data_IF_376508878028
#
_entry.id   IF_376508878028
#
_cell.length_a   1.000
_cell.length_b   1.000
_cell.length_c   1.000
_cell.angle_alpha   90.00
_cell.angle_beta   90.00
_cell.angle_gamma   90.00
#
_symmetry.space_group_name_H-M   'P 1'
#
loop_
_entity.id
_entity.type
_entity.pdbx_description
1 polymer ?
#
# COMPACT_ATOMS: atom_id res chain seq x y z
N UNK A 1 22.03 2.48 -20.42
CA UNK A 1 21.30 2.10 -18.85
C UNK A 1 20.11 1.17 -19.53
N UNK A 2 20.20 -0.25 -19.74
CA UNK A 2 18.82 -1.00 -20.32
C UNK A 2 18.22 -1.44 -18.75
N UNK A 3 17.21 -0.56 -18.47
CA UNK A 3 16.76 -0.68 -17.32
C UNK A 3 15.27 -0.22 -17.03
N UNK A 4 14.61 0.07 -18.02
CA UNK A 4 13.53 0.05 -18.43
C UNK A 4 12.53 -0.48 -19.71
N UNK A 5 13.12 -1.42 -20.35
CA UNK A 5 12.33 -2.15 -20.55
C UNK A 5 10.95 -2.77 -20.63
N UNK A 6 10.55 -2.84 -19.36
CA UNK A 6 9.37 -3.79 -18.97
C UNK A 6 8.60 -2.39 -19.12
N UNK A 7 8.87 -0.89 -19.17
CA UNK A 7 8.01 0.10 -19.02
C UNK A 7 7.12 -0.04 -20.70
N UNK A 8 8.04 -0.27 -21.35
CA UNK A 8 8.03 -0.14 -23.10
C UNK A 8 7.66 -1.04 -23.98
N UNK A 9 8.51 -1.91 -23.61
CA UNK A 9 8.55 -2.89 -24.98
C UNK A 9 7.60 -4.54 -24.35
N UNK A 10 6.87 -4.31 -23.53
CA UNK A 10 5.94 -5.76 -22.90
C UNK A 10 4.51 -5.40 -22.18
N UNK A 11 3.70 -4.74 -23.59
CA UNK A 11 3.04 -4.24 -23.07
C UNK A 11 1.74 -5.12 -24.55
N UNK A 12 0.83 -5.77 -24.41
CA UNK A 12 0.06 -5.69 -23.36
C UNK A 12 0.43 -7.17 -22.42
N UNK A 13 0.82 -6.52 -20.86
CA UNK A 13 0.72 -7.50 -20.20
C UNK A 13 -0.30 -9.14 -20.45
N UNK A 14 -0.03 -10.03 -20.48
CA UNK A 14 -0.46 -11.43 -20.22
C UNK A 14 -0.07 -12.03 -19.29
N UNK A 15 -0.86 -11.94 -18.16
CA UNK A 15 -0.58 -12.36 -16.97
C UNK A 15 -0.53 -13.76 -16.51
N UNK A 16 0.55 -14.39 -16.09
CA UNK A 16 0.63 -15.84 -15.90
C UNK A 16 -0.53 -16.34 -14.86
N UNK A 17 -0.50 -17.88 -15.11
CA UNK A 17 -1.72 -17.82 -13.72
C UNK A 17 -1.18 -17.61 -12.09
N UNK A 18 -0.30 -17.76 -11.90
CA UNK A 18 0.86 -17.36 -10.48
C UNK A 18 0.38 -15.58 -10.60
N UNK A 19 0.90 -15.26 -11.01
CA UNK A 19 0.47 -13.57 -11.15
C UNK A 19 -0.84 -13.15 -11.11
N UNK A 20 -1.58 -14.08 -11.96
CA UNK A 20 -3.27 -13.60 -11.73
C UNK A 20 -3.89 -13.77 -10.10
N UNK A 21 -2.85 -14.84 -9.75
CA UNK A 21 -3.37 -15.70 -8.24
C UNK A 21 -3.07 -14.43 -7.10
N UNK A 22 -1.88 -14.19 -7.47
CA UNK A 22 -1.17 -13.35 -6.62
C UNK A 22 -1.62 -11.83 -6.53
N UNK A 23 -2.12 -11.20 -7.87
CA UNK A 23 -2.78 -9.98 -7.86
C UNK A 23 -4.24 -9.76 -7.39
N UNK A 24 -5.02 -11.40 -7.52
CA UNK A 24 -6.41 -11.38 -6.92
C UNK A 24 -6.25 -11.52 -5.23
N UNK A 25 -5.36 -12.26 -4.92
CA UNK A 25 -5.13 -11.85 -3.36
C UNK A 25 -4.91 -11.13 -3.15
N UNK A 26 -3.76 -10.09 -3.85
CA UNK A 26 -3.63 -8.61 -2.91
C UNK A 26 -4.41 -7.66 -3.37
N UNK A 27 -5.35 -8.03 -4.54
CA UNK A 27 -6.26 -7.09 -4.89
C UNK A 27 -7.59 -7.33 -3.53
N UNK A 28 -7.98 -8.41 -3.63
CA UNK A 28 -8.92 -9.15 -2.23
C UNK A 28 -8.78 -8.56 -0.88
N UNK A 29 -7.20 -8.99 -0.94
CA UNK A 29 -6.26 -8.52 0.68
C UNK A 29 -6.68 -6.76 1.18
N UNK A 30 -6.58 -6.14 0.04
CA UNK A 30 -6.48 -4.54 -0.03
C UNK A 30 -7.86 -3.82 -0.08
N UNK A 31 -9.18 -4.81 -0.99
CA UNK A 31 -10.25 -4.10 -0.77
C UNK A 31 -11.13 -4.58 0.86
N UNK A 32 -10.59 -5.81 1.43
CA UNK A 32 -10.79 -5.90 2.81
C UNK A 32 -10.07 -5.32 4.01
N UNK A 33 -8.83 -4.70 3.53
CA UNK A 33 -8.36 -3.58 4.66
C UNK A 33 -9.00 -2.43 3.85
N UNK A 34 -9.15 -1.90 3.22
CA UNK A 34 -10.22 -0.62 3.15
C UNK A 34 -11.48 -0.67 3.43
N UNK A 35 -12.42 -2.08 3.17
CA UNK A 35 -13.76 -1.84 4.27
C UNK A 35 -13.71 -2.19 5.89
N UNK A 36 -12.48 -2.98 6.24
CA UNK A 36 -12.33 -2.86 7.57
C UNK A 36 -11.33 -1.26 8.57
N UNK A 37 -10.08 -0.77 7.87
CA UNK A 37 -9.80 0.52 8.43
C UNK A 37 -9.57 1.55 7.35
N UNK A 38 -10.17 1.30 6.22
CA UNK A 38 -10.25 2.41 5.44
C UNK A 38 -11.00 3.53 5.81
N UNK A 39 -10.97 4.83 5.51
CA UNK A 39 -12.32 5.86 5.83
C UNK A 39 -13.67 5.78 4.99
N UNK A 40 -14.97 5.73 5.36
CA UNK A 40 -15.92 5.70 4.66
C UNK A 40 -15.74 6.43 3.91
N UNK A 41 -16.38 6.08 2.60
CA UNK A 41 -16.94 6.41 1.33
C UNK A 41 -17.73 7.61 1.50
N UNK A 42 -17.87 9.03 1.34
CA UNK A 42 -19.14 10.04 1.31
C UNK A 42 -19.71 9.50 0.16
N UNK A 43 -20.85 9.35 -0.03
CA UNK A 43 -21.69 10.09 -1.27
C UNK A 43 -22.01 11.25 -1.42
N UNK A 44 -22.12 11.73 -2.26
CA UNK A 44 -22.22 13.36 -2.75
C UNK A 44 -23.91 13.82 -2.24
N UNK A 45 -24.37 12.97 -2.25
CA UNK A 45 -25.56 13.52 -1.38
C UNK A 45 -25.84 13.20 0.13
N UNK A 46 -24.42 12.93 0.64
CA UNK A 46 -24.81 12.67 2.10
C UNK A 46 -24.32 13.98 2.83
N UNK A 47 -24.87 13.81 3.74
CA UNK A 47 -24.45 14.90 4.77
C UNK A 47 -23.09 15.10 5.58
N UNK A 48 -22.36 15.68 6.00
CA UNK A 48 -21.29 15.07 6.86
C UNK A 48 -21.16 13.91 7.54
N UNK A 49 -20.09 13.38 8.06
CA UNK A 49 -21.04 12.23 8.91
C UNK A 49 -20.31 12.55 10.42
N UNK A 50 -21.30 12.01 10.67
CA UNK A 50 -21.73 12.21 12.54
C UNK A 50 -19.98 11.26 13.19
N UNK A 51 -19.80 10.61 12.84
CA UNK A 51 -19.15 9.68 12.91
C UNK A 51 -17.78 9.40 12.10
N UNK A 52 -16.23 9.61 11.67
CA UNK A 52 -15.44 9.20 11.29
C UNK A 52 -14.84 7.98 11.31
N UNK A 53 -14.25 6.88 10.50
CA UNK A 53 -13.55 5.93 10.89
C UNK A 53 -11.78 6.14 11.90
N UNK A 54 -11.95 6.57 12.85
CA UNK A 54 -10.78 6.99 13.53
C UNK A 54 -9.90 5.99 14.38
N UNK A 55 -9.67 4.68 13.40
CA UNK A 55 -9.35 3.96 14.59
C UNK A 55 -7.97 3.88 15.05
N UNK A 56 -7.50 4.67 14.42
CA UNK A 56 -6.20 5.11 14.63
C UNK A 56 -5.62 6.87 15.22
N UNK A 57 -6.52 7.51 15.11
CA UNK A 57 -6.40 9.17 15.26
C UNK A 57 -6.96 9.26 16.27
N UNK A 58 -6.23 9.50 17.64
CA UNK A 58 -7.01 10.39 18.50
C UNK A 58 -7.56 11.50 18.48
N UNK A 59 -8.66 11.87 17.89
CA UNK A 59 -9.06 13.14 18.32
C UNK A 59 -8.83 13.79 19.56
N UNK A 60 -8.23 14.63 19.82
CA UNK A 60 -8.38 15.36 21.31
C UNK A 60 -9.37 14.02 22.44
N UNK A 61 -8.54 13.73 23.12
CA UNK A 61 -9.59 12.72 24.18
C UNK A 61 -10.30 11.47 24.03
N UNK A 62 -10.15 10.87 22.64
CA UNK A 62 -10.88 9.35 22.24
C UNK A 62 -9.60 8.63 22.30
N UNK A 63 -9.44 7.56 23.03
CA UNK A 63 -8.20 6.57 22.84
C UNK A 63 -8.54 5.85 21.16
N UNK A 64 -7.45 5.39 20.98
CA UNK A 64 -7.45 4.45 19.65
C UNK A 64 -8.05 2.99 19.86
N UNK A 65 -9.07 2.54 19.01
CA UNK A 65 -9.70 1.52 18.92
C UNK A 65 -8.80 0.04 18.77
N UNK A 66 -8.12 0.16 18.18
CA UNK A 66 -7.19 -0.72 17.99
C UNK A 66 -5.68 -0.21 17.59
N UNK A 67 -5.09 -0.92 18.61
CA UNK A 67 -3.75 -0.70 18.72
C UNK A 67 -2.74 -1.36 17.53
N UNK A 68 -1.38 -0.97 17.25
CA UNK A 68 -0.71 -1.94 16.33
C UNK A 68 -0.61 -3.54 16.06
N UNK A 69 -0.59 -3.75 17.24
CA UNK A 69 -0.51 -5.19 17.55
C UNK A 69 -2.15 -6.00 17.44
N UNK A 70 -3.19 -5.18 17.20
CA UNK A 70 -4.49 -5.95 17.13
C UNK A 70 -4.46 -5.49 15.37
N UNK A 71 -3.89 -4.75 15.30
CA UNK A 71 -4.10 -4.52 13.86
C UNK A 71 -3.67 -6.03 12.91
N UNK A 72 -2.26 -5.83 13.51
CA UNK A 72 -1.68 -7.21 13.10
C UNK A 72 -2.38 -8.07 13.11
N UNK A 73 -2.65 -8.61 14.52
CA UNK A 73 -3.33 -10.14 14.48
C UNK A 73 -4.63 -9.95 13.78
N UNK A 74 -5.52 -9.21 13.67
CA UNK A 74 -6.83 -8.76 13.10
C UNK A 74 -6.78 -9.20 11.09
N UNK A 75 -5.45 -8.62 11.21
CA UNK A 75 -5.40 -8.86 9.82
C UNK A 75 -4.24 -9.66 9.24
N UNK A 76 -2.91 -9.23 9.62
CA UNK A 76 -1.60 -9.40 8.69
C UNK A 76 -1.03 -10.73 9.50
N UNK A 77 -1.22 -11.20 10.73
CA UNK A 77 -0.81 -12.07 11.01
C UNK A 77 -1.34 -13.25 10.86
N UNK A 78 -2.62 -13.52 9.94
CA UNK A 78 -3.24 -14.76 9.07
C UNK A 78 -2.38 -15.05 7.55
N UNK A 79 -1.90 -13.68 6.91
CA UNK A 79 -0.83 -13.91 5.60
C UNK A 79 0.16 -14.59 5.75
N UNK A 80 0.61 -14.94 4.48
CA UNK A 80 2.20 -15.63 4.78
C UNK A 80 2.94 -14.53 4.14
N UNK A 81 4.34 -14.11 4.75
CA UNK A 81 5.22 -12.65 4.91
C UNK A 81 5.01 -11.83 3.73
N UNK A 82 5.07 -12.76 2.28
CA UNK A 82 5.54 -12.26 1.33
C UNK A 82 4.25 -11.77 0.75
N UNK A 83 2.62 -12.27 0.92
CA UNK A 83 1.32 -11.92 0.84
C UNK A 83 1.76 -10.30 1.39
N UNK A 84 1.90 -9.95 2.21
CA UNK A 84 1.96 -8.64 2.82
C UNK A 84 2.76 -7.90 1.66
N UNK A 85 3.55 -7.82 0.93
CA UNK A 85 4.53 -7.19 0.36
C UNK A 85 3.72 -7.30 -0.87
N UNK A 86 2.88 -8.56 -0.97
CA UNK A 86 1.81 -8.30 -2.77
C UNK A 86 0.58 -7.57 -2.30
N UNK A 87 0.05 -7.16 -1.06
CA UNK A 87 -0.54 -5.61 -0.96
C UNK A 87 0.13 -4.84 -0.93
N UNK A 88 1.30 -4.54 -0.27
CA UNK A 88 2.38 -3.40 -0.64
C UNK A 88 2.45 -2.86 -2.17
N UNK A 89 2.58 -3.57 -2.82
CA UNK A 89 2.77 -3.74 -4.13
C UNK A 89 1.82 -3.36 -5.07
N UNK A 90 0.36 -3.67 -4.59
CA UNK A 90 -1.00 -3.29 -5.09
C UNK A 90 -1.48 -2.07 -4.98
N UNK A 91 -0.93 -1.97 -3.30
CA UNK A 91 -1.70 -0.21 -2.76
C UNK A 91 -0.86 0.54 -3.35
N UNK A 92 0.63 0.60 -3.82
CA UNK A 92 0.98 1.03 -4.14
C UNK A 92 0.89 1.82 -5.66
N UNK A 93 0.82 0.26 -6.57
CA UNK A 93 -0.58 0.60 -8.18
C UNK A 93 -1.45 1.30 -7.86
N UNK A 94 -2.23 1.30 -6.60
CA UNK A 94 -3.69 2.02 -6.87
C UNK A 94 -3.23 3.52 -6.29
N UNK A 95 -2.07 3.83 -5.09
CA UNK A 95 -1.76 5.45 -5.19
C UNK A 95 -1.18 5.97 -6.21
N UNK A 96 -0.29 5.31 -7.13
CA UNK A 96 -0.16 5.99 -8.23
C UNK A 96 -1.30 5.91 -9.40
N UNK A 97 -2.12 4.84 -9.65
CA UNK A 97 -3.29 5.07 -10.48
C UNK A 97 -4.05 6.37 -9.65
N UNK A 98 -4.31 6.95 -8.84
CA UNK A 98 -4.90 8.09 -8.52
C UNK A 98 -3.81 9.43 -8.51
N UNK A 99 -2.85 9.38 -9.41
CA UNK A 99 -2.08 10.50 -9.87
C UNK A 99 -2.79 11.20 -10.97
N UNK A 100 -3.35 10.87 -11.92
CA UNK A 100 -4.30 11.45 -13.52
C UNK A 100 -4.95 12.10 -12.45
N UNK A 101 -6.41 11.59 -11.99
CA UNK A 101 -7.56 11.86 -11.83
C UNK A 101 -7.18 13.42 -10.68
N UNK A 102 -6.33 12.81 -9.51
CA UNK A 102 -5.86 14.28 -8.54
C UNK A 102 -5.48 14.93 -9.07
N UNK A 103 -4.18 15.02 -10.16
CA UNK A 103 -3.97 16.27 -10.84
C UNK A 103 -4.68 16.67 -11.43
N UNK A 104 -5.42 16.16 -12.06
CA UNK A 104 -6.58 16.62 -13.14
C UNK A 104 -7.61 18.03 -12.28
N UNK A 105 -7.32 17.40 -11.20
CA UNK A 105 -8.49 17.83 -10.32
C UNK A 105 -8.23 19.18 -9.55
N UNK A 106 -6.60 19.04 -9.25
CA UNK A 106 -6.05 20.06 -8.65
C UNK A 106 -5.67 21.11 -9.30
N UNK A 107 -5.39 20.95 -10.48
CA UNK A 107 -4.98 21.86 -11.53
C UNK A 107 -6.29 22.75 -11.77
N UNK A 108 -7.17 22.25 -12.24
CA UNK A 108 -8.46 23.01 -12.25
C UNK A 108 -8.94 23.76 -10.99
N UNK A 109 -8.63 23.41 -9.87
CA UNK A 109 -8.75 23.91 -8.70
C UNK A 109 -8.05 25.25 -8.48
N UNK A 110 -6.42 25.17 -8.55
CA UNK A 110 -5.47 25.43 -8.66
C UNK A 110 -6.25 26.88 -10.06
N UNK A 111 -6.45 26.90 -11.02
CA UNK A 111 -6.60 28.14 -12.00
C UNK A 111 -7.93 28.80 -11.67
N UNK A 112 -8.33 28.92 -10.16
CA UNK A 112 -8.73 29.86 -9.75
C UNK A 112 -8.50 31.18 -8.50
N UNK A 113 -6.64 30.18 -8.35
CA UNK A 113 -5.76 31.07 -8.40
C UNK A 113 -5.65 31.22 -6.14
N UNK A 114 -5.40 32.32 -5.27
CA UNK A 114 -5.81 32.15 -4.02
C UNK A 114 -7.24 32.55 -3.60
N UNK A 115 -7.83 31.28 -3.86
CA UNK A 115 -9.62 31.90 -3.23
C UNK A 115 -10.11 30.47 -2.85
N UNK A 116 -10.96 31.11 -1.53
CA UNK A 116 -11.15 29.65 -1.12
C UNK A 116 -12.36 29.59 -1.67
N UNK A 117 -12.72 27.80 -1.59
CA UNK A 117 -13.94 26.78 -2.11
C UNK A 117 -15.01 27.30 -2.14
N UNK A 118 -15.46 28.02 -0.61
CA UNK A 118 -16.86 29.01 -0.55
C UNK A 118 -17.11 30.07 -1.50
N UNK A 119 -15.68 30.32 -2.11
CA UNK A 119 -15.69 32.15 -3.33
C UNK A 119 -16.18 31.27 -4.35
N UNK A 120 -16.29 30.17 -4.74
CA UNK A 120 -15.95 29.85 -6.31
C UNK A 120 -17.55 30.29 -6.70
N UNK A 121 -18.05 30.34 -8.19
CA UNK A 121 -19.00 30.37 -8.55
C UNK A 121 -20.27 29.47 -8.04
N UNK A 122 -21.49 29.99 -7.86
CA UNK A 122 -22.48 29.01 -7.40
C UNK A 122 -22.49 27.70 -7.61
N UNK A 123 -22.41 27.62 -9.24
CA UNK A 123 -22.79 26.47 -9.86
C UNK A 123 -21.11 25.43 -10.08
N UNK A 124 -20.10 25.59 -9.54
CA UNK A 124 -19.29 25.57 -9.25
C UNK A 124 -18.48 24.87 -7.96
N UNK A 125 -19.15 25.31 -6.93
CA UNK A 125 -18.76 24.52 -5.27
C UNK A 125 -19.30 23.66 -5.30
N UNK A 126 -18.03 22.85 -5.07
CA UNK A 126 -18.21 21.03 -4.66
C UNK A 126 -19.28 21.31 -3.24
N UNK A 127 -19.86 20.33 -2.85
CA UNK A 127 -20.41 19.78 -2.34
C UNK A 127 -19.29 19.82 -0.41
N UNK A 128 -19.49 20.96 0.33
CA UNK A 128 -18.95 20.99 1.68
C UNK A 128 -18.78 19.68 2.48
N UNK A 129 -18.92 18.97 2.27
CA UNK A 129 -18.99 17.98 3.36
C UNK A 129 -17.86 17.36 4.02
N UNK A 130 -16.01 17.33 3.56
CA UNK A 130 -15.87 17.58 4.61
C UNK A 130 -14.27 19.38 4.33
N UNK A 131 -13.58 19.05 5.17
CA UNK A 131 -12.93 20.08 5.45
C UNK A 131 -11.82 20.75 4.36
N UNK A 132 -11.82 21.37 3.41
CA UNK A 132 -11.55 21.99 2.49
C UNK A 132 -11.79 23.81 2.35
N UNK A 133 -10.65 24.52 2.60
CA UNK A 133 -10.62 25.64 2.95
C UNK A 133 -10.10 26.23 1.76
N UNK A 134 -9.07 26.00 0.45
CA UNK A 134 -8.46 26.87 -0.32
C UNK A 134 -8.57 25.87 -1.13
N UNK A 135 -8.40 26.45 -2.36
CA UNK A 135 -8.49 25.72 -4.19
C UNK A 135 -6.72 25.09 -4.07
N UNK A 136 -5.87 25.28 -3.05
CA UNK A 136 -4.77 25.00 -3.19
C UNK A 136 -4.28 23.76 -2.29
N UNK A 137 -5.33 23.45 -1.34
CA UNK A 137 -5.31 22.45 -0.61
C UNK A 137 -5.30 21.52 -1.02
N UNK A 138 -5.64 20.95 -1.91
CA UNK A 138 -4.92 19.26 -2.67
C UNK A 138 -3.57 19.37 -3.14
N UNK A 139 -2.85 20.64 -3.48
CA UNK A 139 -2.15 20.61 -4.13
C UNK A 139 -0.70 20.26 -3.23
N UNK A 140 -1.37 21.47 -1.80
CA UNK A 140 -0.07 21.18 -0.65
C UNK A 140 -0.38 19.55 0.18
N UNK A 141 -0.87 19.36 -0.15
CA UNK A 141 -1.60 18.08 0.82
C UNK A 141 -1.18 16.36 -0.30
N UNK A 142 -0.77 16.44 -1.43
CA UNK A 142 -1.12 15.34 -2.38
C UNK A 142 -0.77 14.25 -1.84
N UNK A 143 0.45 14.05 -0.77
CA UNK A 143 1.11 12.36 -0.68
C UNK A 143 -0.17 11.80 -0.06
N UNK A 144 -0.47 13.04 0.85
CA UNK A 144 -1.55 12.59 2.18
C UNK A 144 -2.77 11.95 1.49
N UNK A 145 -3.07 12.37 1.12
CA UNK A 145 -4.28 12.80 0.40
C UNK A 145 -4.21 11.29 -0.64
N UNK A 146 -3.51 10.93 -1.43
CA UNK A 146 -3.41 10.23 -2.32
C UNK A 146 -3.24 8.69 -1.32
N UNK A 147 -2.60 8.63 -0.48
CA UNK A 147 -2.63 7.55 0.15
C UNK A 147 -3.84 6.92 1.16
N UNK A 148 -4.33 8.02 1.84
CA UNK A 148 -5.53 8.39 2.06
C UNK A 148 -6.95 7.37 1.38
N UNK A 149 -7.05 7.67 -0.09
CA UNK A 149 -7.55 7.50 -1.44
C UNK A 149 -7.22 5.99 -1.72
N UNK A 150 -5.81 5.97 -1.62
CA UNK A 150 -5.73 4.25 -1.91
C UNK A 150 -5.87 3.44 -0.61
N UNK A 151 -5.95 3.75 0.10
CA UNK A 151 -6.08 3.25 1.29
C UNK A 151 -7.91 2.81 1.76
N UNK A 152 -9.24 3.63 0.70
CA UNK A 152 -10.10 3.38 0.76
C UNK A 152 -10.81 2.38 -0.28
N UNK A 153 -8.86 1.26 -0.73
CA UNK A 153 -9.73 0.39 -1.95
C UNK A 153 -9.97 0.12 -2.97
N UNK A 154 -9.57 -0.83 -3.92
CA UNK A 154 -9.73 -0.60 -5.52
C UNK A 154 -10.86 -0.75 -5.78
N UNK A 155 -12.10 -0.66 -5.60
CA UNK A 155 -13.88 -0.02 -5.94
C UNK A 155 -13.86 0.88 -5.91
N UNK A 156 -13.28 1.73 -4.49
CA UNK A 156 -13.11 3.48 -4.92
C UNK A 156 -12.98 4.08 -5.70
N UNK A 157 -11.52 3.13 -6.23
CA UNK A 157 -10.55 3.71 -7.44
C UNK A 157 -11.29 3.48 -8.38
N UNK A 158 -12.06 2.06 -8.86
CA UNK A 158 -12.39 1.99 -9.86
C UNK A 158 -14.15 2.44 -10.51
N UNK A 159 -14.48 3.00 -9.11
CA UNK A 159 -15.64 3.78 -9.72
C UNK A 159 -14.90 5.33 -9.98
N UNK A 160 -14.22 5.84 -9.68
CA UNK A 160 -13.13 7.08 -10.09
C UNK A 160 -12.61 7.09 -11.19
N UNK A 161 -11.91 5.88 -11.61
CA UNK A 161 -11.84 6.21 -13.02
C UNK A 161 -12.69 5.63 -13.74
N UNK A 162 -13.71 5.31 -13.57
CA UNK A 162 -14.69 5.07 -14.67
C UNK A 162 -15.48 6.21 -14.64
N UNK A 163 -15.76 7.26 -13.77
CA UNK A 163 -16.40 8.30 -14.21
C UNK A 163 -15.98 9.19 -14.85
N UNK A 164 -17.21 9.36 -16.10
CA UNK A 164 -16.64 10.58 -17.00
C UNK A 164 -17.06 11.67 -16.44
N UNK A 165 -18.02 11.74 -15.69
CA UNK A 165 -18.21 13.48 -15.36
C UNK A 165 -17.23 14.45 -14.59
N UNK A 166 -16.42 15.07 -15.36
CA UNK A 166 -15.24 15.46 -14.53
C UNK A 166 -15.64 16.84 -13.27
N UNK A 167 -17.06 16.85 -13.09
CA UNK A 167 -17.82 17.69 -12.17
C UNK A 167 -18.10 16.67 -10.87
N UNK A 168 -18.61 15.97 -11.14
CA UNK A 168 -18.94 14.59 -10.49
C UNK A 168 -17.75 13.98 -9.78
N UNK A 169 -17.10 13.71 -10.89
CA UNK A 169 -15.27 12.84 -10.15
C UNK A 169 -14.70 13.98 -9.53
N UNK A 170 -14.64 15.53 -9.51
CA UNK A 170 -13.95 16.59 -8.86
C UNK A 170 -14.69 16.67 -7.51
N UNK A 171 -16.39 16.06 -7.45
CA UNK A 171 -17.14 16.20 -6.24
C UNK A 171 -16.62 15.05 -5.35
N UNK A 172 -16.65 13.83 -6.05
CA UNK A 172 -16.49 13.10 -5.37
C UNK A 172 -15.10 12.53 -4.49
N UNK A 173 -13.97 13.03 -5.37
CA UNK A 173 -12.70 13.46 -4.66
C UNK A 173 -12.50 14.11 -3.54
N UNK A 174 -12.99 15.37 -3.79
CA UNK A 174 -12.99 16.29 -2.61
C UNK A 174 -14.01 15.60 -1.32
N UNK A 175 -15.35 14.70 -1.53
CA UNK A 175 -16.11 14.68 -0.76
C UNK A 175 -15.19 13.29 -0.15
N UNK A 176 -13.92 12.61 -0.55
CA UNK A 176 -13.42 11.29 -0.03
C UNK A 176 -11.88 11.81 0.49
N UNK A 177 -11.66 12.35 0.00
CA UNK A 177 -10.36 13.06 0.29
C UNK A 177 -9.63 13.48 1.94
N UNK A 178 -9.26 13.20 2.73
CA UNK A 178 -8.54 12.95 3.82
C UNK A 178 -7.48 13.24 4.04
N UNK A 179 -6.68 14.32 4.62
CA UNK A 179 -5.36 14.21 5.11
C UNK A 179 -4.77 13.57 5.96
N UNK A 180 -5.75 13.44 7.03
CA UNK A 180 -4.97 13.44 8.69
C UNK A 180 -5.43 11.80 9.07
N UNK A 181 -5.35 10.84 7.30
CA UNK A 181 -6.11 9.77 8.29
C UNK A 181 -4.63 8.86 8.22
N UNK A 182 -4.66 7.50 8.75
CA UNK A 182 -3.81 6.47 8.63
C UNK A 182 -3.29 5.98 7.71
N UNK A 183 -2.39 6.06 7.42
CA UNK A 183 -1.88 5.41 5.95
C UNK A 183 -1.33 3.36 6.09
N UNK A 184 -1.62 2.80 5.16
CA UNK A 184 -1.48 1.24 4.93
C UNK A 184 0.35 1.20 5.32
N UNK A 185 0.49 2.25 4.86
CA UNK A 185 2.20 2.06 5.24
C UNK A 185 2.61 2.73 6.53
N UNK A 186 2.22 3.43 7.12
CA UNK A 186 2.65 3.13 8.65
C UNK A 186 2.25 2.01 10.18
N UNK A 187 1.56 0.95 9.27
CA UNK A 187 0.79 0.27 9.92
C UNK A 187 2.36 -1.15 9.63
N UNK A 188 3.02 -0.71 8.62
CA UNK A 188 4.06 -1.77 7.92
C UNK A 188 4.32 -2.42 9.42
N UNK A 189 4.74 -3.50 9.60
CA UNK A 189 5.25 -4.25 10.75
C UNK A 189 6.58 -3.71 11.32
N UNK A 190 6.46 -3.07 12.43
CA UNK A 190 7.17 -2.38 13.05
C UNK A 190 7.07 -2.99 14.43
N UNK A 191 7.71 -4.29 14.87
CA UNK A 191 7.98 -4.76 16.10
C UNK A 191 8.64 -3.68 16.79
N UNK A 192 7.95 -2.41 17.33
CA UNK A 192 8.13 -1.69 17.98
C UNK A 192 8.35 -2.35 19.83
N UNK A 193 7.92 -3.08 19.47
CA UNK A 193 7.92 -4.58 21.06
C UNK A 193 8.22 -5.95 20.92
N UNK A 194 10.00 -5.44 20.69
CA UNK A 194 10.72 -6.90 21.26
C UNK A 194 10.07 -7.71 20.27
N UNK A 195 11.29 -8.95 20.62
CA UNK A 195 10.88 -10.47 19.89
C UNK A 195 9.18 -11.12 20.59
N UNK A 196 8.37 -11.21 19.45
CA UNK A 196 7.33 -11.60 19.87
C UNK A 196 5.84 -11.16 19.56
N UNK A 197 6.17 -9.58 19.19
CA UNK A 197 5.17 -8.66 19.08
C UNK A 197 4.18 -8.70 17.91
N UNK A 198 4.75 -9.30 16.90
CA UNK A 198 3.88 -9.74 15.31
C UNK A 198 4.02 -10.97 15.06
N UNK A 199 3.09 -11.93 15.92
CA UNK A 199 2.79 -13.42 15.27
C UNK A 199 2.63 -13.92 14.01
N UNK A 200 3.00 -14.68 13.67
CA UNK A 200 2.24 -15.38 12.55
C UNK A 200 1.25 -15.99 13.16
N UNK A 201 -0.26 -16.08 12.85
CA UNK A 201 -1.23 -16.74 13.27
C UNK A 201 -1.92 -17.57 12.20
N UNK A 202 -2.86 -18.92 12.70
CA UNK A 202 -3.12 -19.68 11.75
C UNK A 202 -3.62 -18.91 10.55
N UNK A 203 -3.42 -19.52 9.36
CA UNK A 203 -2.56 -20.49 8.61
C UNK A 203 -1.57 -20.05 8.38
N UNK A 204 -1.37 -18.84 8.71
CA UNK A 204 0.42 -18.36 8.59
C UNK A 204 1.57 -18.90 9.45
N UNK A 205 1.39 -19.45 10.18
CA UNK A 205 2.12 -20.00 11.61
C UNK A 205 2.28 -21.06 11.22
N UNK A 206 2.15 -21.88 10.17
CA UNK A 206 2.94 -23.06 9.60
C UNK A 206 4.55 -22.20 8.88
N UNK A 207 4.46 -21.48 8.80
CA UNK A 207 5.76 -20.77 8.24
C UNK A 207 6.54 -19.65 9.57
N UNK A 208 6.11 -19.97 10.29
CA UNK A 208 7.03 -19.59 11.83
C UNK A 208 8.00 -20.73 12.18
N UNK A 209 9.58 -21.05 11.23
CA UNK A 209 10.46 -21.32 11.34
C UNK A 209 11.21 -20.96 12.87
N UNK A 210 11.28 -19.50 13.12
CA UNK A 210 11.99 -19.19 14.05
C UNK A 210 13.48 -18.98 13.50
N UNK A 211 14.34 -19.42 13.80
CA UNK A 211 15.70 -18.85 13.00
C UNK A 211 15.85 -20.56 11.92
N UNK A 212 15.03 -21.25 12.04
CA UNK A 212 15.75 -22.48 11.05
C UNK A 212 15.24 -21.55 9.25
N UNK A 213 16.08 -21.32 8.82
CA UNK A 213 15.67 -20.54 7.81
C UNK A 213 16.20 -21.85 6.39
N UNK A 214 16.29 -22.37 7.43
CA UNK A 214 16.99 -23.96 5.95
C UNK A 214 16.09 -24.48 5.92
N UNK A 215 15.37 -25.42 7.04
CA UNK A 215 14.02 -25.51 7.14
C UNK A 215 12.70 -24.89 6.97
N UNK A 216 12.93 -23.80 6.84
CA UNK A 216 11.63 -22.80 5.77
C UNK A 216 11.75 -23.10 4.88
N UNK A 217 12.98 -22.53 3.96
CA UNK A 217 13.15 -23.17 2.05
C UNK A 217 13.00 -24.74 1.80
N UNK A 218 13.28 -25.18 2.66
CA UNK A 218 13.09 -26.81 2.21
C UNK A 218 11.32 -27.22 2.13
N UNK A 219 10.22 -26.43 3.44
CA UNK A 219 9.37 -26.30 3.32
C UNK A 219 8.40 -25.64 1.90
N UNK A 220 9.01 -24.35 1.65
CA UNK A 220 8.27 -23.58 0.55
C UNK A 220 8.87 -24.51 -0.79
N UNK A 221 9.90 -25.29 -1.42
CA UNK A 221 10.00 -26.00 -2.04
C UNK A 221 9.14 -27.29 -1.86
N UNK A 222 7.74 -27.52 -1.20
CA UNK A 222 7.45 -28.20 -1.06
C UNK A 222 6.02 -28.28 -1.55
N UNK A 223 5.49 -26.80 -1.38
CA UNK A 223 4.38 -26.06 -1.67
C UNK A 223 4.15 -25.90 -3.49
N UNK A 224 2.74 -25.65 -3.94
CA UNK A 224 2.89 -24.98 -5.43
C UNK A 224 3.32 -23.68 -5.68
N UNK A 225 3.78 -23.15 -6.24
CA UNK A 225 4.72 -21.93 -7.31
C UNK A 225 3.61 -20.63 -6.30
N UNK A 226 2.21 -20.42 -6.45
CA UNK A 226 1.25 -19.58 -6.05
C UNK A 226 0.84 -20.06 -4.26
N UNK A 227 1.69 -20.33 -3.88
CA UNK A 227 1.68 -20.32 -2.06
C UNK A 227 3.19 -19.94 -2.11
N UNK A 228 3.75 -19.81 -2.62
CA UNK A 228 5.44 -19.59 -2.54
C UNK A 228 5.96 -17.92 -2.62
N UNK A 229 6.65 -17.73 -1.78
CA UNK A 229 7.14 -16.20 -2.48
C UNK A 229 7.91 -16.43 -3.88
N UNK A 230 7.99 -15.17 -5.03
CA UNK A 230 8.96 -15.03 -5.93
C UNK A 230 10.43 -15.05 -5.55
N UNK A 231 11.70 -15.35 -6.59
CA UNK A 231 12.70 -15.50 -6.53
C UNK A 231 12.65 -13.82 -6.21
N UNK A 232 11.94 -12.94 -6.53
CA UNK A 232 12.85 -11.27 -6.12
C UNK A 232 12.61 -11.33 -4.76
N UNK A 233 11.46 -11.41 -4.28
CA UNK A 233 11.37 -11.66 -3.03
C UNK A 233 11.86 -12.44 -1.82
N UNK A 234 12.32 -13.58 -2.20
CA UNK A 234 13.50 -14.57 -1.77
C UNK A 234 14.52 -14.27 -1.43
N UNK A 235 15.69 -13.73 -2.77
CA UNK A 235 16.76 -12.85 -2.87
C UNK A 235 16.77 -11.55 -1.46
N UNK A 236 15.61 -11.12 -1.62
CA UNK A 236 15.49 -9.67 -0.97
C UNK A 236 15.66 -9.98 0.61
N UNK A 237 14.69 -10.90 1.08
CA UNK A 237 14.50 -11.55 2.24
C UNK A 237 14.60 -12.46 3.10
N UNK A 238 15.34 -13.91 2.06
CA UNK A 238 16.16 -14.67 2.49
C UNK A 238 16.98 -14.83 1.98
N UNK A 239 17.76 -14.20 1.32
CA UNK A 239 19.31 -14.10 1.11
C UNK A 239 20.34 -14.22 1.90
N UNK A 240 21.62 -13.68 1.51
CA UNK A 240 22.90 -13.69 2.11
C UNK A 240 22.61 -12.17 3.41
N UNK A 241 23.04 -12.20 4.57
CA UNK A 241 23.40 -10.87 4.96
C UNK A 241 21.97 -10.85 6.16
N UNK A 242 21.10 -11.75 6.27
CA UNK A 242 20.01 -11.23 7.66
C UNK A 242 20.68 -10.26 8.74
N UNK A 243 20.19 -9.16 9.07
CA UNK A 243 20.93 -8.89 10.93
C UNK A 243 20.13 -9.44 11.64
N UNK A 244 19.30 -10.22 11.80
CA UNK A 244 18.64 -10.83 12.70
C UNK A 244 18.51 -12.24 12.44
N UNK A 245 18.99 -13.16 13.20
CA UNK A 245 19.11 -14.74 13.40
C UNK A 245 17.61 -15.33 12.82
N UNK A 246 16.56 -14.33 13.47
CA UNK A 246 14.62 -14.96 13.25
C UNK A 246 14.77 -15.07 11.38
N UNK A 247 14.09 -15.58 10.91
CA UNK A 247 13.97 -15.62 9.46
C UNK A 247 13.12 -14.51 9.00
N UNK A 248 11.88 -13.65 9.53
CA UNK A 248 11.15 -13.15 9.22
C UNK A 248 10.92 -11.25 9.86
N UNK A 249 12.27 -11.10 10.70
CA UNK A 249 12.47 -10.11 11.68
C UNK A 249 13.14 -8.83 10.74
N UNK A 250 13.87 -9.42 9.72
CA UNK A 250 14.46 -8.51 9.11
C UNK A 250 13.57 -8.57 7.99
N UNK A 251 12.17 -8.80 7.71
CA UNK A 251 11.07 -8.55 6.72
C UNK A 251 10.32 -7.32 7.37
N UNK A 252 9.94 -7.79 8.64
CA UNK A 252 8.91 -6.54 9.44
C UNK A 252 9.89 -5.45 9.67
N UNK A 253 11.30 -5.16 10.49
CA UNK A 253 11.89 -4.04 10.83
C UNK A 253 12.40 -3.38 9.30
N UNK A 254 12.75 -3.83 8.14
CA UNK A 254 12.85 -2.91 7.01
C UNK A 254 12.02 -3.39 5.84
N UNK A 255 11.01 -3.81 5.92
CA UNK A 255 9.93 -3.88 4.76
C UNK A 255 8.94 -2.76 4.29
N UNK A 256 9.23 -2.07 5.09
CA UNK A 256 8.00 -0.79 4.90
C UNK A 256 8.50 -0.02 3.24
N UNK A 257 7.30 0.25 3.01
CA UNK A 257 7.53 1.09 1.43
C UNK A 257 8.73 1.07 0.89
N UNK A 258 9.08 0.07 0.06
CA UNK A 258 10.37 0.47 -0.99
C UNK A 258 10.23 0.84 -2.17
N UNK A 259 10.78 1.36 -2.72
CA UNK A 259 11.01 1.57 -4.20
C UNK A 259 10.76 -0.09 -5.02
N UNK A 260 10.96 -0.95 -4.06
CA UNK A 260 10.53 -2.36 -4.85
C UNK A 260 8.99 -2.28 -5.32
N UNK A 261 8.56 -2.02 -4.15
CA UNK A 261 6.77 -1.95 -4.46
C UNK A 261 6.03 -1.16 -5.70
N UNK A 262 7.13 -0.13 -6.20
CA UNK A 262 6.58 1.09 -6.99
C UNK A 262 6.46 -0.13 -8.39
N UNK A 263 7.12 -1.01 -8.66
CA UNK A 263 7.10 -1.91 -9.99
C UNK A 263 6.70 -3.19 -9.10
N UNK A 264 6.13 -3.44 -8.50
CA UNK A 264 5.97 -4.70 -7.66
C UNK A 264 6.28 -6.16 -7.85
N UNK A 265 7.46 -5.76 -7.48
CA UNK A 265 8.55 -6.88 -7.03
C UNK A 265 7.81 -8.31 -6.74
N UNK A 266 6.77 -8.22 -6.09
CA UNK A 266 6.60 -9.33 -5.17
C UNK A 266 5.09 -10.30 -6.25
N UNK A 267 4.95 -9.12 -7.15
CA UNK A 267 3.34 -9.72 -8.16
C UNK A 267 3.86 -10.45 -9.15
N UNK A 268 5.30 -10.38 -9.55
CA UNK A 268 5.42 -11.29 -10.39
C UNK A 268 6.03 -12.22 -10.68
N UNK A 269 5.76 -13.71 -11.50
CA UNK A 269 5.97 -14.92 -11.67
C UNK A 269 8.02 -14.81 -12.05
N UNK A 270 8.30 -15.70 -11.53
CA UNK A 270 9.90 -16.31 -11.18
C UNK A 270 10.14 -15.93 -12.85
N UNK A 271 9.62 -16.29 -13.85
CA UNK A 271 9.94 -16.86 -15.30
C UNK A 271 9.78 -14.96 -15.79
N UNK A 272 8.87 -14.47 -15.22
CA UNK A 272 8.76 -12.82 -15.66
C UNK A 272 10.25 -12.30 -15.08
N UNK A 273 10.50 -12.17 -14.41
CA UNK A 273 11.84 -11.38 -12.97
C UNK A 273 13.06 -11.99 -13.92
N UNK A 274 12.96 -13.27 -14.12
CA UNK A 274 13.93 -13.75 -15.41
C UNK A 274 14.28 -12.95 -16.21
N UNK A 275 13.26 -13.25 -17.29
CA UNK A 275 13.03 -12.13 -18.25
C UNK A 275 13.28 -11.00 -18.62
N UNK A 276 12.73 -10.31 -17.02
CA UNK A 276 13.15 -8.45 -17.33
C UNK A 276 14.24 -8.30 -16.70
N UNK A 277 15.51 -9.26 -16.29
CA UNK A 277 16.73 -9.06 -15.68
C UNK A 277 16.26 -8.82 -14.09
N UNK A 278 15.14 -8.64 -13.54
CA UNK A 278 15.03 -7.96 -12.77
C UNK A 278 16.22 -8.12 -10.77
N UNK A 279 16.47 -9.17 -11.36
CA UNK A 279 17.16 -10.02 -9.92
C UNK A 279 18.43 -9.10 -10.07
N UNK A 280 19.33 -8.94 -10.86
CA UNK A 280 20.64 -7.80 -10.93
C UNK A 280 20.26 -6.34 -10.59
N UNK A 281 19.01 -5.65 -10.09
CA UNK A 281 18.98 -4.57 -9.39
C UNK A 281 18.95 -4.78 -8.32
N UNK A 282 20.25 -3.82 -8.33
CA UNK A 282 20.79 -2.91 -6.75
C UNK A 282 19.63 -2.89 -5.33
N UNK A 283 18.42 -2.94 -5.76
CA UNK A 283 17.57 -2.17 -4.46
C UNK A 283 16.33 -3.30 -4.12
N UNK A 284 17.63 -4.86 -5.13
CA UNK A 284 16.95 -6.07 -4.39
C UNK A 284 18.36 -6.89 -3.76
N UNK A 285 19.40 -6.27 -3.07
CA UNK A 285 20.77 -6.52 -2.96
C UNK A 285 20.67 -6.07 -1.00
N UNK A 286 20.71 -6.88 -0.38
CA UNK A 286 20.86 -6.29 1.10
C UNK A 286 21.94 -5.78 1.60
N UNK A 287 22.90 -6.45 0.83
CA UNK A 287 24.51 -6.21 1.21
C UNK A 287 24.99 -4.93 0.97
N UNK A 288 24.11 -4.02 0.21
CA UNK A 288 24.08 -2.30 0.33
C UNK A 288 23.24 -1.07 1.39
N UNK A 289 22.86 -2.33 2.01
CA UNK A 289 22.02 -0.80 3.03
C UNK A 289 22.53 -0.92 3.95
N UNK A 290 23.68 -1.93 4.37
CA UNK A 290 24.46 -1.42 5.59
C UNK A 290 24.94 -0.05 5.96
N UNK A 291 24.12 0.55 6.75
CA UNK A 291 24.44 1.85 7.73
C UNK A 291 25.85 0.91 8.20
N UNK A 292 26.91 1.93 7.72
CA UNK A 292 28.25 2.16 8.71
C UNK A 292 27.98 1.46 10.00
N UNK A 293 28.38 0.97 10.98
CA UNK A 293 27.87 0.89 12.13
C UNK A 293 28.37 2.63 12.91
N UNK A 294 27.74 2.95 13.61
CA UNK A 294 28.26 4.11 14.15
C UNK A 294 29.44 3.86 15.36
N UNK A 295 30.03 3.65 14.57
CA UNK A 295 31.50 3.65 15.87
C UNK A 295 31.90 4.90 16.11
N UNK A 296 31.65 5.34 16.73
CA UNK A 296 32.55 6.06 18.25
C UNK A 296 31.93 6.66 19.06
#
# INVERSE_FOLDING_TARGET
>A
MPSEKWKNEILPLSLSRTEQRRLFRAFYRMQIWGNIFGHIELPLDADRPEKENYWFSSRERVPLVFEAEEVWRLFFGTMAPWEVEEIACFWRHCYHRWAEPYFEISDSLLSYGVTFISDLPPDEQPPLNRHWYDCDDLRIREDDNRESLACMGPSFLVKMLRERDFRTRRDLLLANTISWHHFFHEYWPRPDDGPGALPLLYPADKFNFGTDLDGLKEFLNTLPPHEQPNIAWTQLWLGAGLDFPEVFVDMFCYGGPSSNSDWGFALWSDERLIEWGALDQFCLRRDVFTPIPAGL
#
